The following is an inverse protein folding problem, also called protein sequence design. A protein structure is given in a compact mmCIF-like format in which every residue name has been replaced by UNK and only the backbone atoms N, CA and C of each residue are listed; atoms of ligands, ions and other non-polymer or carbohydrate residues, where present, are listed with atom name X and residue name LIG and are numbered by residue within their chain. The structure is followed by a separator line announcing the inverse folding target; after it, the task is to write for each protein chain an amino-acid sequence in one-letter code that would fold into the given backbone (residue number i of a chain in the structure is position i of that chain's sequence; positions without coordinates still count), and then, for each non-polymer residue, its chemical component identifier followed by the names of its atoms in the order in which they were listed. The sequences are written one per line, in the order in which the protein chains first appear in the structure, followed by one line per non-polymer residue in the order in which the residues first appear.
data_IF_987887982706
#
_entry.id   IF_987887982706
#
_cell.length_a   1.000
_cell.length_b   1.000
_cell.length_c   1.000
_cell.angle_alpha   90.00
_cell.angle_beta   90.00
_cell.angle_gamma   90.00
#
_symmetry.space_group_name_H-M   'P 1'
#
loop_
_entity.id
_entity.type
_entity.pdbx_description
1 polymer ?
#
# COMPACT_ATOMS: atom_id res chain seq x y z
N UNK A 1 -9.91 1.55 13.17
CA UNK A 1 -12.02 1.88 13.14
C UNK A 1 -11.68 2.05 11.24
N UNK A 2 -13.03 1.75 10.76
CA UNK A 2 -13.26 2.45 9.33
C UNK A 2 -13.85 3.71 9.36
N UNK A 3 -14.44 4.59 8.92
CA UNK A 3 -15.03 5.78 8.78
C UNK A 3 -16.28 4.99 8.28
N UNK A 4 -17.21 5.73 9.16
CA UNK A 4 -18.55 5.24 8.86
C UNK A 4 -19.16 6.43 8.17
N UNK A 5 -20.70 6.07 7.24
CA UNK A 5 -21.38 7.04 6.05
C UNK A 5 -22.03 8.10 7.43
N UNK A 6 -22.81 8.08 8.36
CA UNK A 6 -22.37 8.99 9.15
C UNK A 6 -22.02 10.23 9.24
N UNK A 7 -20.61 10.05 9.86
CA UNK A 7 -19.41 10.98 9.81
C UNK A 7 -18.92 11.70 9.21
N UNK A 8 -18.86 10.65 8.04
CA UNK A 8 -18.35 10.76 6.14
C UNK A 8 -19.21 11.94 6.13
N UNK A 9 -20.63 11.63 6.30
CA UNK A 9 -21.46 12.63 5.15
C UNK A 9 -21.37 13.87 5.98
N UNK A 10 -21.52 14.40 7.45
CA UNK A 10 -20.85 15.46 8.18
C UNK A 10 -19.65 15.94 7.65
N UNK A 11 -18.32 15.09 7.43
CA UNK A 11 -17.47 15.43 7.10
C UNK A 11 -17.70 16.21 5.54
N UNK A 12 -18.29 15.39 4.65
CA UNK A 12 -18.95 16.05 3.18
C UNK A 12 -19.85 16.89 3.12
N UNK A 13 -20.70 17.20 4.01
CA UNK A 13 -20.94 18.24 4.32
C UNK A 13 -20.19 19.90 4.29
N UNK A 14 -19.30 19.69 5.71
CA UNK A 14 -18.44 20.78 6.05
C UNK A 14 -17.25 20.52 4.65
N UNK A 15 -16.77 20.13 3.94
CA UNK A 15 -16.13 20.36 2.40
C UNK A 15 -17.17 20.77 1.34
N UNK A 16 -17.98 20.69 1.05
CA UNK A 16 -19.12 20.92 0.48
C UNK A 16 -19.13 22.87 1.06
N UNK A 17 -19.31 23.05 1.74
CA UNK A 17 -19.93 24.31 2.44
C UNK A 17 -18.13 24.94 2.12
N UNK A 18 -16.83 24.19 2.41
CA UNK A 18 -15.85 25.09 2.05
C UNK A 18 -15.01 25.67 1.13
N UNK A 19 -15.09 24.11 0.22
CA UNK A 19 -14.41 23.88 -1.39
C UNK A 19 -15.60 24.57 -2.25
N UNK A 20 -16.81 24.65 -2.42
CA UNK A 20 -17.39 24.72 -3.22
C UNK A 20 -16.91 26.05 -4.37
N UNK A 21 -17.15 26.07 -5.60
CA UNK A 21 -16.28 27.24 -6.09
C UNK A 21 -14.74 27.26 -6.32
N UNK A 22 -14.22 26.27 -5.88
CA UNK A 22 -12.74 25.90 -5.37
C UNK A 22 -11.83 26.02 -6.75
N UNK A 23 -10.89 25.88 -7.00
CA UNK A 23 -9.77 25.51 -7.99
C UNK A 23 -8.70 24.66 -8.44
N UNK A 24 -8.70 23.35 -8.78
CA UNK A 24 -7.89 23.33 -8.58
C UNK A 24 -6.40 23.67 -8.96
N UNK A 25 -5.59 23.95 -8.10
CA UNK A 25 -4.05 24.65 -8.57
C UNK A 25 -3.14 23.26 -8.91
N UNK A 26 -3.11 22.33 -7.97
CA UNK A 26 -2.06 21.71 -7.99
C UNK A 26 -2.72 19.95 -7.49
N UNK A 27 -1.86 19.07 -8.27
CA UNK A 27 -2.76 17.85 -7.64
C UNK A 27 -1.35 16.68 -7.23
N UNK A 28 -0.95 16.45 -6.62
CA UNK A 28 -0.21 14.99 -5.72
C UNK A 28 -0.70 13.74 -5.93
N UNK A 29 0.38 12.88 -5.67
CA UNK A 29 0.44 11.32 -5.28
C UNK A 29 1.19 10.87 -4.58
N UNK A 30 1.41 11.51 -3.33
CA UNK A 30 2.47 11.00 -2.45
C UNK A 30 2.91 9.75 -1.81
N UNK A 31 1.50 8.85 -2.20
CA UNK A 31 2.22 7.59 -2.14
C UNK A 31 0.62 6.44 -2.97
N UNK A 32 1.19 5.06 -3.30
CA UNK A 32 0.05 4.23 -4.07
C UNK A 32 -1.01 4.62 -3.98
N UNK A 33 -1.63 4.96 -2.61
CA UNK A 33 -3.09 4.86 -1.98
C UNK A 33 -3.15 6.24 -1.49
N UNK A 34 -2.96 7.30 -1.71
CA UNK A 34 -3.36 8.70 -1.63
C UNK A 34 -3.25 9.73 -2.63
N UNK A 35 -4.20 10.86 -1.93
CA UNK A 35 -4.41 11.62 -3.42
C UNK A 35 -4.03 12.96 -2.99
N UNK A 36 -3.56 13.66 -2.92
CA UNK A 36 -3.67 15.50 -2.35
C UNK A 36 -4.21 16.49 -3.78
N UNK A 37 -5.14 17.18 -3.44
CA UNK A 37 -5.56 18.42 -4.24
C UNK A 37 -4.88 19.51 -3.77
N UNK A 38 -4.95 20.35 -3.98
CA UNK A 38 -4.58 21.78 -3.54
C UNK A 38 -5.77 22.72 -4.48
N UNK A 39 -6.79 23.22 -3.80
CA UNK A 39 -8.12 23.83 -4.10
C UNK A 39 -7.66 24.91 -3.77
N UNK A 40 -8.15 26.02 -4.94
CA UNK A 40 -7.96 27.30 -3.94
C UNK A 40 -9.13 27.94 -4.21
N UNK A 41 -10.01 28.63 -3.60
CA UNK A 41 -10.93 29.42 -3.29
C UNK A 41 -10.56 31.24 -3.59
N UNK A 42 -11.30 31.96 -3.03
CA UNK A 42 -11.22 33.27 -3.74
C UNK A 42 -10.37 34.04 -2.22
N UNK A 43 -10.26 33.32 -0.93
CA UNK A 43 -9.65 34.16 0.09
C UNK A 43 -8.49 32.93 0.11
N UNK A 44 -8.91 31.69 0.19
CA UNK A 44 -7.79 30.50 1.00
C UNK A 44 -7.45 29.81 -0.11
N UNK A 45 -6.37 29.02 0.22
CA UNK A 45 -5.72 27.76 -0.21
C UNK A 45 -6.08 26.42 0.74
N UNK A 46 -6.62 25.82 0.33
CA UNK A 46 -6.44 24.29 0.96
C UNK A 46 -6.16 23.06 0.49
N UNK A 47 -5.88 22.10 1.49
CA UNK A 47 -5.36 20.56 0.87
C UNK A 47 -6.13 19.43 1.05
N UNK A 48 -6.84 18.92 -0.03
CA UNK A 48 -7.84 18.36 0.49
C UNK A 48 -7.00 16.75 0.39
N UNK A 49 -7.54 15.76 0.94
CA UNK A 49 -6.36 14.53 1.10
C UNK A 49 -8.04 13.50 0.97
N UNK A 50 -7.42 12.56 0.05
CA UNK A 50 -7.99 11.87 -0.16
C UNK A 50 -7.36 10.48 -0.39
N UNK A 51 -7.41 9.60 0.71
CA UNK A 51 -6.26 8.19 1.72
C UNK A 51 -7.66 6.66 0.98
N UNK A 52 -7.15 6.51 -0.20
CA UNK A 52 -7.96 4.67 -0.17
C UNK A 52 -6.96 3.80 0.72
N UNK A 53 -6.13 3.84 1.50
CA UNK A 53 -5.41 3.55 2.70
C UNK A 53 -6.25 2.51 3.14
N UNK A 54 -6.12 1.03 3.26
CA UNK A 54 -6.27 0.01 4.13
C UNK A 54 -6.46 0.24 5.17
N UNK A 55 -7.04 0.30 6.41
CA UNK A 55 -7.44 1.07 7.86
C UNK A 55 -7.11 2.22 7.92
N UNK A 56 -7.37 3.14 7.01
CA UNK A 56 -7.07 4.50 7.08
C UNK A 56 -7.27 5.26 6.28
N UNK A 57 -8.34 4.51 5.48
CA UNK A 57 -9.36 5.54 4.43
C UNK A 57 -10.36 6.60 4.73
N UNK A 58 -9.86 7.61 4.34
CA UNK A 58 -11.04 9.01 4.21
C UNK A 58 -10.89 10.36 3.51
N UNK A 59 -11.34 10.89 3.45
CA UNK A 59 -11.29 12.20 2.95
C UNK A 59 -11.49 13.19 3.70
N UNK A 60 -10.37 14.23 3.79
CA UNK A 60 -10.27 15.11 5.07
C UNK A 60 -9.63 16.25 4.22
N UNK A 61 -9.68 17.83 4.90
CA UNK A 61 -9.13 18.94 4.84
C UNK A 61 -7.66 18.66 5.54
N UNK A 62 -6.58 18.63 4.96
CA UNK A 62 -5.10 18.49 6.02
C UNK A 62 -4.27 19.76 5.59
N UNK A 63 -3.21 20.02 6.56
CA UNK A 63 -2.17 20.84 6.59
C UNK A 63 -0.99 20.05 6.64
N UNK A 64 -0.58 18.84 6.70
CA UNK A 64 0.40 18.01 6.86
C UNK A 64 1.01 18.14 5.14
N UNK A 65 2.14 18.48 5.19
CA UNK A 65 3.31 18.46 4.12
C UNK A 65 3.85 17.01 3.79
N UNK A 66 3.48 16.63 2.63
CA UNK A 66 3.82 15.28 1.85
C UNK A 66 5.06 15.54 1.10
N UNK A 67 6.09 14.31 1.03
CA UNK A 67 7.06 14.20 0.48
C UNK A 67 6.27 13.34 -0.90
N UNK A 68 6.63 14.19 -2.19
CA UNK A 68 6.01 13.46 -3.28
C UNK A 68 7.32 12.74 -3.90
N UNK A 69 6.93 11.75 -4.93
CA UNK A 69 7.83 11.25 -5.47
C UNK A 69 8.39 12.02 -6.51
N UNK A 70 9.67 11.55 -6.81
CA UNK A 70 10.71 12.67 -7.72
C UNK A 70 9.95 12.59 -9.24
N UNK A 71 9.63 11.48 -9.46
CA UNK A 71 8.58 10.95 -10.53
C UNK A 71 7.19 10.68 -10.00
N UNK A 72 6.38 11.34 -11.08
CA UNK A 72 4.83 11.40 -10.61
C UNK A 72 4.28 9.73 -11.10
N UNK A 73 3.32 9.16 -10.47
CA UNK A 73 2.68 8.00 -10.73
C UNK A 73 2.18 8.68 -11.96
N UNK A 74 1.56 7.36 -12.85
CA UNK A 74 0.83 7.25 -13.99
C UNK A 74 -0.62 8.10 -13.88
N UNK A 75 -1.48 7.54 -12.46
CA UNK A 75 -2.84 7.97 -12.14
C UNK A 75 -2.77 9.42 -11.84
N UNK A 76 -1.68 9.52 -11.08
CA UNK A 76 -1.32 11.59 -10.94
C UNK A 76 -1.34 12.00 -11.57
N UNK A 77 -0.31 11.77 -12.90
CA UNK A 77 -0.17 12.17 -14.42
C UNK A 77 -1.76 12.62 -15.25
N UNK A 78 -2.18 11.64 -14.99
CA UNK A 78 -3.95 11.55 -15.64
C UNK A 78 -4.84 12.16 -14.83
N UNK A 79 -4.84 12.15 -13.81
CA UNK A 79 -5.38 13.31 -12.93
C UNK A 79 -5.49 14.52 -12.99
N UNK A 80 -4.01 15.01 -13.45
CA UNK A 80 -3.23 16.12 -13.55
C UNK A 80 -4.10 17.12 -15.10
N UNK A 81 -4.24 15.91 -15.62
CA UNK A 81 -4.42 15.98 -17.16
C UNK A 81 -6.06 16.35 -17.35
N UNK A 82 -6.85 15.69 -16.48
CA UNK A 82 -8.39 15.83 -16.68
C UNK A 82 -8.55 16.62 -15.53
N UNK A 83 -8.03 17.37 -14.37
CA UNK A 83 -8.55 18.26 -13.23
C UNK A 83 -7.88 19.02 -12.96
N UNK A 84 -6.69 19.55 -13.51
CA UNK A 84 -6.01 20.74 -12.97
C UNK A 84 -6.59 21.40 -13.80
N UNK A 85 -6.59 22.62 -12.62
CA UNK A 85 -7.61 24.10 -13.28
C UNK A 85 -9.43 23.71 -12.84
N UNK A 86 -9.69 22.63 -12.99
CA UNK A 86 -11.22 22.23 -12.86
C UNK A 86 -11.55 23.20 -11.76
N UNK A 87 -12.75 23.58 -11.73
CA UNK A 87 -13.68 24.09 -10.82
C UNK A 87 -14.74 22.98 -9.86
N UNK A 88 -14.55 22.91 -8.50
CA UNK A 88 -15.55 22.11 -7.76
C UNK A 88 -16.99 22.68 -8.19
N UNK A 89 -17.81 22.10 -8.30
CA UNK A 89 -19.22 22.13 -8.12
C UNK A 89 -19.90 21.70 -7.32
N UNK A 90 -19.63 20.53 -6.42
CA UNK A 90 -20.51 19.86 -5.65
C UNK A 90 -19.68 18.93 -5.31
N UNK A 91 -19.62 18.58 -3.40
CA UNK A 91 -19.68 17.80 -2.93
C UNK A 91 -20.98 16.73 -2.45
N UNK A 92 -21.00 15.21 -3.23
CA UNK A 92 -22.29 15.12 -2.64
C UNK A 92 -21.59 13.50 -2.04
N UNK A 93 -22.18 12.74 -1.22
CA UNK A 93 -22.23 11.32 -1.18
C UNK A 93 -23.27 10.08 -1.41
N UNK A 94 -23.02 8.70 -1.33
CA UNK A 94 -24.06 8.05 -1.90
C UNK A 94 -25.13 8.19 -0.25
N UNK A 95 -26.36 7.97 -0.48
CA UNK A 95 -27.05 7.61 0.46
C UNK A 95 -26.54 6.30 1.31
N UNK A 96 -25.96 6.25 2.63
CA UNK A 96 -25.89 5.26 3.40
C UNK A 96 -24.65 4.45 3.05
N UNK A 97 -23.95 4.79 2.30
CA UNK A 97 -22.64 4.20 2.12
C UNK A 97 -21.27 5.18 2.43
N UNK A 98 -20.01 4.70 1.71
CA UNK A 98 -19.09 5.62 1.95
C UNK A 98 -18.38 5.80 1.06
N UNK A 99 -19.44 6.38 -0.21
CA UNK A 99 -18.85 6.91 -0.85
C UNK A 99 -18.84 8.73 -1.36
N UNK A 100 -17.89 9.12 -1.66
CA UNK A 100 -18.63 10.51 -1.74
C UNK A 100 -17.49 11.35 -3.35
N UNK A 101 -18.77 12.06 -4.11
CA UNK A 101 -18.16 12.13 -5.31
C UNK A 101 -18.12 13.80 -5.31
N UNK A 102 -16.36 14.07 -5.79
CA UNK A 102 -16.40 15.04 -6.14
C UNK A 102 -16.27 15.50 -7.55
N UNK A 103 -17.53 16.69 -7.85
CA UNK A 103 -18.22 17.43 -9.27
C UNK A 103 -16.82 18.34 -9.63
N UNK A 104 -16.31 18.26 -10.56
CA UNK A 104 -15.53 19.26 -11.44
C UNK A 104 -16.29 19.63 -12.73
N UNK A 105 -16.38 21.01 -12.98
CA UNK A 105 -16.35 21.31 -14.10
C UNK A 105 -14.56 21.85 -14.59
N UNK A 106 -14.48 21.08 -15.95
CA UNK A 106 -13.09 21.31 -16.34
C UNK A 106 -13.33 21.40 -17.59
N UNK A 107 -12.13 21.62 -18.00
CA UNK A 107 -12.06 22.18 -19.81
C UNK A 107 -11.01 21.14 -20.46
N UNK A 108 -11.13 20.27 -21.51
CA UNK A 108 -10.83 19.96 -22.15
C UNK A 108 -9.42 19.94 -23.07
N UNK A 109 -8.90 19.34 -23.86
CA UNK A 109 -7.91 19.78 -24.99
C UNK A 109 -8.86 20.32 -26.09
N UNK A 110 -9.61 20.60 -26.09
CA UNK A 110 -10.53 21.07 -27.50
C UNK A 110 -11.26 22.12 -26.97
N UNK A 111 -10.73 22.68 -25.89
CA UNK A 111 -11.92 23.88 -24.75
C UNK A 111 -12.52 23.45 -24.78
N UNK A 112 -13.64 22.87 -24.60
CA UNK A 112 -15.02 22.37 -24.43
C UNK A 112 -15.02 22.22 -22.76
N UNK A 113 -16.38 22.57 -21.87
CA UNK A 113 -16.37 22.38 -20.65
C UNK A 113 -17.05 20.85 -20.78
N UNK A 114 -15.93 20.46 -19.64
CA UNK A 114 -16.65 19.10 -19.66
C UNK A 114 -17.01 19.05 -17.77
N UNK A 115 -17.88 17.53 -17.29
CA UNK A 115 -17.66 17.85 -16.06
C UNK A 115 -17.22 16.15 -15.65
N UNK A 116 -16.22 16.08 -14.92
CA UNK A 116 -15.96 15.13 -14.10
C UNK A 116 -15.76 15.46 -12.91
N UNK A 117 -15.89 13.43 -12.44
CA UNK A 117 -16.79 13.21 -11.01
C UNK A 117 -15.23 12.68 -10.79
N UNK A 118 -14.71 12.82 -9.62
CA UNK A 118 -13.57 12.10 -8.78
C UNK A 118 -14.52 11.32 -8.01
N UNK A 119 -14.44 9.98 -7.71
CA UNK A 119 -15.46 9.26 -6.65
C UNK A 119 -14.17 8.73 -5.57
N UNK A 120 -14.73 8.99 -4.75
CA UNK A 120 -14.25 8.53 -3.53
C UNK A 120 -14.58 7.30 -2.81
N UNK A 121 -14.13 5.67 -2.87
CA UNK A 121 -14.99 4.49 -2.42
C UNK A 121 -13.96 4.25 -1.18
N UNK A 122 -14.70 4.44 0.30
CA UNK A 122 -13.75 4.35 1.51
C UNK A 122 -14.51 2.59 2.25
N UNK A 123 -13.90 1.79 1.69
CA UNK A 123 -14.64 0.17 1.97
C UNK A 123 -13.21 -0.04 2.37
N UNK A 124 -12.48 0.23 3.33
CA UNK A 124 -11.20 -0.70 4.10
C UNK A 124 -10.33 -1.25 2.63
N UNK A 125 -10.38 -2.30 2.62
CA UNK A 125 -9.04 -3.18 1.86
C UNK A 125 -9.25 -2.75 0.26
N UNK A 126 -10.99 -1.98 0.44
CA UNK A 126 -11.66 -2.27 -0.93
C UNK A 126 -11.88 -0.87 -1.50
N UNK A 127 -11.27 0.41 -0.85
CA UNK A 127 -11.47 1.61 -0.82
C UNK A 127 -10.47 2.34 -2.58
N UNK A 128 -10.97 2.67 -2.92
CA UNK A 128 -10.60 3.45 -4.87
C UNK A 128 -10.58 4.64 -5.07
N UNK A 129 -9.88 5.43 -5.90
CA UNK A 129 -10.34 6.66 -6.46
C UNK A 129 -10.50 6.18 -7.81
N UNK A 130 -11.23 6.64 -7.88
CA UNK A 130 -12.34 6.59 -9.88
C UNK A 130 -12.53 7.82 -10.15
N UNK A 131 -11.51 8.26 -11.41
CA UNK A 131 -11.96 9.24 -12.30
C UNK A 131 -13.03 8.65 -13.12
N UNK A 132 -14.60 9.85 -13.48
CA UNK A 132 -15.70 9.40 -14.14
C UNK A 132 -15.72 10.51 -14.89
N UNK A 133 -15.82 10.26 -16.58
CA UNK A 133 -16.88 11.09 -17.01
C UNK A 133 -17.56 10.57 -17.81
N UNK A 134 -18.41 11.57 -17.75
CA UNK A 134 -20.01 11.04 -18.98
C UNK A 134 -20.27 9.50 -18.51
N UNK A 135 -20.51 9.11 -17.68
CA UNK A 135 -20.63 7.66 -16.35
C UNK A 135 -19.41 6.95 -17.13
N UNK A 136 -18.54 6.94 -17.68
CA UNK A 136 -17.92 5.82 -17.57
C UNK A 136 -16.10 6.64 -17.22
N UNK A 137 -15.75 5.41 -16.73
CA UNK A 137 -14.47 5.22 -15.99
C UNK A 137 -13.38 5.60 -16.61
N UNK A 138 -12.74 6.90 -16.22
CA UNK A 138 -11.58 7.44 -17.15
C UNK A 138 -10.56 6.26 -16.63
N UNK A 139 -10.02 6.49 -15.02
CA UNK A 139 -9.13 5.63 -14.47
C UNK A 139 -9.65 5.40 -13.17
N UNK A 140 -9.02 4.29 -12.34
CA UNK A 140 -9.16 4.12 -11.48
C UNK A 140 -7.48 4.20 -10.25
N UNK A 141 -7.41 4.54 -9.01
CA UNK A 141 -6.05 4.20 -8.36
C UNK A 141 -5.94 2.88 -8.65
N UNK A 142 -7.06 1.91 -7.56
CA UNK A 142 -6.39 0.54 -8.06
C UNK A 142 -7.16 0.12 -9.25
N UNK A 143 -6.85 -0.39 -10.34
CA UNK A 143 -7.50 -1.12 -11.42
C UNK A 143 -8.27 -2.49 -10.88
N UNK A 144 -9.40 -2.87 -11.09
CA UNK A 144 -9.59 -4.28 -10.56
C UNK A 144 -10.36 -4.93 -12.14
N UNK A 145 -9.69 -5.20 -12.58
CA UNK A 145 -10.06 -6.79 -13.80
C UNK A 145 -11.06 -7.57 -13.65
N UNK A 146 -10.74 -8.71 -14.66
CA UNK A 146 -11.81 -9.78 -14.35
C UNK A 146 -11.19 -10.80 -13.47
N UNK A 147 -9.63 -11.02 -13.22
CA UNK A 147 -9.46 -12.13 -12.47
C UNK A 147 -9.39 -11.64 -11.03
N UNK A 148 -9.50 -10.09 -10.91
CA UNK A 148 -10.01 -9.72 -9.42
C UNK A 148 -11.01 -9.81 -8.93
N UNK A 149 -12.18 -9.53 -9.90
CA UNK A 149 -13.71 -10.20 -9.14
C UNK A 149 -14.26 -10.27 -10.24
N UNK A 150 -15.88 -11.25 -9.92
CA UNK A 150 -16.55 -11.03 -10.83
C UNK A 150 -17.54 -9.89 -10.31
N UNK A 151 -17.66 -9.73 -9.63
CA UNK A 151 -18.62 -8.65 -9.25
C UNK A 151 -18.44 -7.53 -10.06
N UNK A 152 -17.78 -6.82 -9.70
CA UNK A 152 -16.96 -5.09 -10.78
C UNK A 152 -16.02 -5.21 -10.63
N UNK A 153 -15.99 -4.34 -11.90
CA UNK A 153 -14.07 -4.22 -12.97
C UNK A 153 -14.48 -2.78 -12.84
N UNK A 154 -12.83 -2.01 -12.42
CA UNK A 154 -12.90 -0.60 -12.53
C UNK A 154 -11.63 -0.70 -13.46
N UNK A 155 -12.31 -0.82 -14.95
CA UNK A 155 -11.51 -0.16 -15.93
C UNK A 155 -11.45 0.75 -17.15
N UNK A 156 -10.79 1.53 -17.68
CA UNK A 156 -10.71 2.43 -18.37
C UNK A 156 -11.44 1.81 -19.64
N UNK A 157 -12.78 3.19 -19.54
CA UNK A 157 -13.60 2.93 -20.69
C UNK A 157 -15.11 2.51 -20.06
N UNK A 158 -15.20 1.18 -19.66
CA UNK A 158 -16.59 0.82 -18.77
C UNK A 158 -17.18 1.75 -17.98
N UNK A 159 -18.40 1.60 -17.86
CA UNK A 159 -19.48 2.22 -17.11
C UNK A 159 -18.95 2.13 -15.84
N UNK A 160 -19.43 2.98 -15.07
CA UNK A 160 -19.22 3.30 -13.63
C UNK A 160 -20.45 2.77 -13.10
N UNK A 161 -20.36 1.67 -12.02
CA UNK A 161 -21.14 1.08 -11.09
C UNK A 161 -21.00 1.52 -9.50
N UNK A 162 -21.57 1.76 -8.87
CA UNK A 162 -21.59 1.73 -7.67
C UNK A 162 -21.61 0.23 -6.59
N UNK A 163 -20.22 -0.49 -5.66
CA UNK A 163 -20.32 -1.17 -5.31
C UNK A 163 -21.40 -1.69 -4.47
N UNK A 164 -21.83 -2.93 -4.34
CA UNK A 164 -23.27 -3.85 -4.07
C UNK A 164 -23.13 -3.07 -2.74
N UNK A 165 -24.61 -3.01 -2.19
CA UNK A 165 -24.83 -2.43 -0.72
C UNK A 165 -25.35 -3.52 -0.63
N UNK A 166 -24.82 -3.70 1.09
CA UNK A 166 -25.47 -4.73 2.30
C UNK A 166 -26.68 -4.43 2.32
N UNK A 167 -27.83 -6.25 2.55
CA UNK A 167 -29.27 -5.64 2.06
C UNK A 167 -29.69 -5.17 3.32
N UNK A 168 -29.27 -3.83 4.21
CA UNK A 168 -29.59 -3.49 5.63
C UNK A 168 -30.14 -2.39 5.11
N UNK A 169 -31.04 -1.86 6.22
CA UNK A 169 -31.56 -0.73 6.53
C UNK A 169 -30.99 0.34 6.65
N UNK A 170 -30.71 1.51 6.18
CA UNK A 170 -29.58 2.53 6.63
C UNK A 170 -30.55 3.56 7.71
N UNK A 171 -29.57 3.14 8.85
CA UNK A 171 -29.79 3.93 10.27
C UNK A 171 -30.46 5.07 10.36
N UNK A 172 -29.96 6.00 9.63
CA UNK A 172 -30.12 7.30 9.45
C UNK A 172 -31.92 7.32 8.59
N UNK A 173 -31.74 6.44 7.88
CA UNK A 173 -33.29 6.76 7.23
C UNK A 173 -34.91 6.14 7.56
N UNK A 174 -34.51 5.35 8.00
CA UNK A 174 -35.78 4.02 8.73
C UNK A 174 -36.07 4.65 9.93
N UNK A 175 -37.01 4.47 10.58
CA UNK A 175 -37.59 4.07 11.93
C UNK A 175 -36.62 3.90 13.07
N UNK A 176 -36.24 4.35 14.29
CA UNK A 176 -35.89 3.80 15.81
C UNK A 176 -36.78 2.48 16.00
N UNK A 177 -38.04 2.32 15.56
CA UNK A 177 -38.68 1.27 16.06
C UNK A 177 -38.78 0.17 14.53
N UNK A 178 -38.01 0.53 13.52
CA UNK A 178 -37.61 -0.63 12.40
C UNK A 178 -36.74 -1.05 12.89
N UNK A 179 -35.60 -0.26 13.53
CA UNK A 179 -34.27 -0.74 13.50
C UNK A 179 -34.35 -1.85 15.11
N UNK A 180 -34.95 -1.60 15.95
CA UNK A 180 -35.57 -1.94 17.21
C UNK A 180 -35.84 -3.72 16.73
N UNK A 181 -37.12 -3.61 16.05
CA UNK A 181 -37.87 -4.43 15.76
C UNK A 181 -37.00 -5.66 15.21
N UNK A 182 -36.25 -5.08 14.26
CA UNK A 182 -34.96 -5.83 13.35
C UNK A 182 -34.07 -6.60 14.02
N UNK A 183 -33.66 -5.90 15.05
CA UNK A 183 -32.47 -6.31 16.04
C UNK A 183 -32.89 -7.36 17.00
N UNK A 184 -34.59 -7.13 17.44
CA UNK A 184 -35.00 -8.05 18.59
C UNK A 184 -35.00 -9.23 17.98
N UNK A 185 -35.32 -9.49 16.34
CA UNK A 185 -35.09 -10.71 15.63
C UNK A 185 -33.87 -11.81 15.94
N UNK A 186 -33.08 -11.09 16.76
CA UNK A 186 -31.34 -11.87 17.07
C UNK A 186 -31.34 -11.52 18.42
N UNK A 187 -30.68 -13.26 18.52
CA UNK A 187 -29.94 -13.41 19.69
C UNK A 187 -28.91 -13.42 20.04
N UNK A 188 -28.44 -11.94 20.60
CA UNK A 188 -27.11 -11.47 20.06
C UNK A 188 -27.23 -10.01 20.98
N UNK A 189 -26.14 -10.30 21.99
CA UNK A 189 -26.27 -8.52 22.29
C UNK A 189 -26.65 -7.12 21.92
N UNK A 190 -27.29 -5.91 22.38
CA UNK A 190 -28.03 -5.28 21.97
C UNK A 190 -27.18 -4.39 20.78
N UNK A 191 -25.59 -4.25 21.04
CA UNK A 191 -24.79 -3.51 20.18
C UNK A 191 -24.81 -4.49 19.08
N UNK A 192 -24.32 -5.49 19.34
CA UNK A 192 -23.87 -6.40 18.20
C UNK A 192 -25.18 -6.69 17.18
N UNK A 193 -26.39 -6.85 17.90
CA UNK A 193 -27.56 -7.12 17.09
C UNK A 193 -27.69 -5.50 16.35
N UNK A 194 -27.64 -4.17 16.72
CA UNK A 194 -27.64 -3.34 15.84
C UNK A 194 -26.88 -3.14 14.61
N UNK A 195 -25.54 -3.47 15.04
CA UNK A 195 -24.99 -3.27 14.08
C UNK A 195 -24.81 -4.43 12.52
N UNK A 196 -25.58 -5.22 13.03
CA UNK A 196 -25.39 -6.48 12.53
C UNK A 196 -27.22 -5.91 11.51
N UNK A 197 -27.82 -5.19 12.38
CA UNK A 197 -29.24 -4.90 11.02
C UNK A 197 -28.99 -3.49 10.84
N UNK A 198 -28.39 -2.46 10.89
CA UNK A 198 -28.68 -1.20 10.28
C UNK A 198 -27.37 -1.45 9.29
N UNK A 199 -27.05 -0.29 8.81
CA UNK A 199 -26.37 0.01 7.48
C UNK A 199 -25.74 1.70 8.02
N UNK A 200 -24.82 2.10 7.49
CA UNK A 200 -24.62 3.96 7.65
C UNK A 200 -23.89 3.78 8.80
N UNK A 201 -24.24 3.20 10.20
CA UNK A 201 -23.30 3.31 11.23
C UNK A 201 -22.07 2.58 11.38
N UNK A 202 -21.03 2.68 12.67
CA UNK A 202 -19.97 1.80 12.87
C UNK A 202 -20.45 1.17 14.12
N UNK A 203 -19.57 0.39 14.52
CA UNK A 203 -20.21 -0.12 15.83
C UNK A 203 -20.19 0.74 17.55
N UNK A 204 -19.44 1.80 17.26
CA UNK A 204 -19.28 2.49 18.06
C UNK A 204 -20.39 3.38 18.51
N UNK A 205 -21.38 3.84 17.45
CA UNK A 205 -22.83 4.08 17.54
C UNK A 205 -23.93 3.30 18.03
N UNK A 206 -23.62 1.97 17.72
CA UNK A 206 -24.44 1.30 17.93
C UNK A 206 -24.29 0.62 19.96
N UNK A 207 -23.16 0.64 20.09
CA UNK A 207 -22.22 0.41 21.68
C UNK A 207 -22.66 1.71 22.53
N UNK A 208 -22.93 3.24 21.75
CA UNK A 208 -23.12 3.61 22.43
C UNK A 208 -24.94 3.97 22.51
N UNK A 209 -25.70 3.54 21.92
CA UNK A 209 -27.15 3.46 21.56
C UNK A 209 -27.52 2.03 22.35
N UNK A 210 -27.34 1.31 22.60
CA UNK A 210 -27.07 0.05 23.72
C UNK A 210 -26.55 0.82 25.05
N UNK A 211 -25.72 1.53 25.22
CA UNK A 211 -25.59 2.14 26.61
C UNK A 211 -25.94 3.72 26.82
N UNK A 212 -26.60 4.18 26.31
CA UNK A 212 -27.55 5.07 26.35
C UNK A 212 -28.97 4.67 27.23
N UNK A 213 -29.14 3.37 26.57
CA UNK A 213 -30.31 3.03 26.93
C UNK A 213 -30.57 2.00 28.34
N UNK A 214 -29.24 1.47 28.51
CA UNK A 214 -29.25 0.82 29.39
C UNK A 214 -28.33 0.77 30.23
N UNK A 215 -27.56 2.21 30.46
CA UNK A 215 -26.35 2.15 31.33
C UNK A 215 -25.18 1.08 31.23
N UNK A 216 -24.70 0.84 30.48
CA UNK A 216 -23.91 -0.39 30.28
C UNK A 216 -24.53 -1.71 30.61
N UNK A 217 -25.39 -1.71 30.89
CA UNK A 217 -25.78 -3.70 31.19
C UNK A 217 -25.87 -4.20 29.92
N UNK A 218 -25.53 -5.44 29.77
CA UNK A 218 -25.15 -6.16 28.71
C UNK A 218 -26.57 -7.12 28.65
N UNK A 219 -27.71 -6.74 27.68
CA UNK A 219 -28.61 -7.41 27.73
C UNK A 219 -28.56 -8.00 25.99
N UNK A 220 -29.06 -9.26 26.09
CA UNK A 220 -29.54 -9.70 24.46
C UNK A 220 -30.85 -8.80 24.03
N UNK A 221 -30.72 -8.93 22.96
CA UNK A 221 -31.94 -8.25 22.01
C UNK A 221 -33.23 -9.06 22.05
N UNK A 222 -33.34 -10.24 21.82
CA UNK A 222 -34.29 -10.87 21.89
C UNK A 222 -34.46 -10.94 23.41
N UNK A 223 -34.54 -10.29 24.09
CA UNK A 223 -35.14 -11.17 25.69
C UNK A 223 -35.34 -9.37 26.03
N UNK A 224 -35.83 -8.61 25.60
CA UNK A 224 -35.76 -7.13 25.47
C UNK A 224 -37.26 -7.00 25.82
N UNK A 225 -37.63 -6.63 27.19
CA UNK A 225 -39.38 -6.16 27.39
C UNK A 225 -39.38 -4.51 26.61
N UNK A 226 -41.07 -4.77 26.80
CA UNK A 226 -41.35 -3.19 26.07
C UNK A 226 -40.82 -2.22 26.77
N UNK A 227 -40.82 -2.21 28.17
CA UNK A 227 -40.26 -0.93 28.23
C UNK A 227 -38.88 -0.84 27.58
N UNK A 228 -38.06 -1.65 27.75
CA UNK A 228 -36.62 -1.81 27.20
C UNK A 228 -36.42 -1.26 25.80
N UNK A 229 -37.37 -1.84 24.86
CA UNK A 229 -37.50 -1.55 23.63
C UNK A 229 -37.17 0.43 23.34
N UNK A 230 -38.93 0.29 23.92
CA UNK A 230 -39.06 2.04 24.18
C UNK A 230 -38.01 2.70 24.68
N UNK A 231 -36.71 2.56 25.73
CA UNK A 231 -35.50 3.15 25.74
C UNK A 231 -34.87 3.23 24.83
N UNK A 232 -34.66 1.76 24.43
CA UNK A 232 -33.56 1.50 22.58
C UNK A 232 -33.71 2.44 21.91
N UNK A 233 -35.41 2.85 21.36
CA UNK A 233 -35.57 3.79 20.45
C UNK A 233 -35.20 5.35 20.69
N UNK A 234 -35.86 5.48 22.09
CA UNK A 234 -35.55 6.72 22.52
C UNK A 234 -33.83 7.01 22.30
N UNK A 235 -32.86 5.86 22.83
CA UNK A 235 -31.29 6.48 22.37
C UNK A 235 -30.92 6.27 21.20
N UNK A 236 -31.49 5.83 19.99
CA UNK A 236 -31.65 5.65 18.69
C UNK A 236 -31.94 7.16 18.50
N UNK A 237 -32.98 7.89 18.94
CA UNK A 237 -33.66 8.76 18.48
C UNK A 237 -32.91 9.97 18.66
N UNK A 238 -32.47 9.77 20.24
CA UNK A 238 -31.72 11.15 20.70
C UNK A 238 -30.40 10.83 19.42
N UNK A 239 -29.54 9.90 19.22
CA UNK A 239 -27.90 9.98 17.88
C UNK A 239 -28.48 10.78 16.94
N UNK A 240 -29.69 10.09 16.45
CA UNK A 240 -30.33 11.15 15.04
C UNK A 240 -30.44 12.56 15.14
N UNK A 241 -31.13 12.88 15.88
CA UNK A 241 -31.21 14.14 16.22
C UNK A 241 -29.92 15.24 16.51
N UNK A 242 -28.62 13.95 17.43
CA UNK A 242 -27.33 14.93 17.08
C UNK A 242 -27.01 15.24 15.88
N UNK A 243 -27.32 13.78 15.01
CA UNK A 243 -26.64 13.88 13.66
C UNK A 243 -27.42 15.04 12.82
N UNK A 244 -28.86 15.43 12.89
CA UNK A 244 -29.37 16.23 12.13
C UNK A 244 -29.48 17.70 12.40
N UNK A 245 -28.80 17.48 13.94
CA UNK A 245 -28.42 19.24 14.40
C UNK A 245 -26.88 19.42 13.78
N UNK A 246 -25.96 18.88 12.95
CA UNK A 246 -24.94 18.82 12.29
C UNK A 246 -24.17 17.80 13.27
N UNK A 247 -24.35 17.28 14.45
CA UNK A 247 -23.38 16.27 15.01
C UNK A 247 -22.14 17.43 15.83
N UNK A 248 -21.63 16.61 16.86
CA UNK A 248 -21.01 17.17 17.63
C UNK A 248 -18.93 16.03 17.15
N UNK A 249 -17.62 16.72 16.34
CA UNK A 249 -17.37 16.03 16.57
C UNK A 249 -15.85 15.59 17.30
N UNK A 250 -15.80 14.25 18.12
CA UNK A 250 -15.49 13.59 19.00
C UNK A 250 -14.20 12.93 18.99
N UNK A 251 -13.42 12.72 19.13
CA UNK A 251 -12.18 11.46 19.19
C UNK A 251 -12.10 11.06 20.73
N UNK A 252 -11.65 9.97 20.87
CA UNK A 252 -11.99 9.39 22.09
C UNK A 252 -10.21 8.39 21.95
N UNK A 253 -9.24 9.48 23.04
CA UNK A 253 -7.83 8.72 23.07
C UNK A 253 -7.95 7.61 24.34
N UNK A 254 -7.45 6.51 24.27
CA UNK A 254 -7.11 5.79 25.51
C UNK A 254 -6.07 6.30 26.82
N UNK A 255 -5.57 5.91 27.97
CA UNK A 255 -4.86 6.58 28.98
C UNK A 255 -3.44 6.31 28.70
N UNK A 256 -3.29 5.57 27.57
CA UNK A 256 -1.67 5.36 26.80
C UNK A 256 -1.41 6.61 25.80
N UNK A 257 -2.34 7.30 25.76
CA UNK A 257 -2.35 7.82 24.31
C UNK A 257 -2.81 7.18 22.85
N UNK A 258 -2.48 6.58 22.84
CA UNK A 258 -3.63 5.82 21.55
C UNK A 258 -5.18 6.48 21.53
N UNK A 259 -5.02 6.90 19.93
CA UNK A 259 -5.96 7.20 19.39
C UNK A 259 -6.99 5.67 19.40
N UNK A 260 -8.58 5.44 19.56
CA UNK A 260 -9.49 4.65 19.85
C UNK A 260 -10.36 4.78 19.16
N UNK A 261 -11.03 5.82 19.24
CA UNK A 261 -12.27 5.97 18.27
C UNK A 261 -12.56 7.06 17.89
N UNK A 262 -13.31 7.92 17.02
CA UNK A 262 -13.53 8.83 16.73
C UNK A 262 -15.15 8.72 15.79
N UNK A 263 -16.29 9.94 16.41
CA UNK A 263 -17.82 9.66 16.48
C UNK A 263 -18.05 11.31 16.04
N UNK A 264 -19.58 11.43 15.72
CA UNK A 264 -20.41 12.61 15.28
C UNK A 264 -20.90 12.95 16.74
N UNK A 265 -20.76 12.43 17.48
CA UNK A 265 -21.79 12.40 19.37
C UNK A 265 -20.55 12.47 20.43
N UNK A 266 -20.99 13.26 21.24
CA UNK A 266 -20.24 13.40 22.80
C UNK A 266 -20.52 11.87 23.51
N UNK A 267 -19.25 10.77 23.14
CA UNK A 267 -19.14 8.81 23.60
C UNK A 267 -19.48 9.48 25.06
N UNK A 268 -20.47 8.85 25.54
CA UNK A 268 -21.04 8.37 27.21
C UNK A 268 -20.71 6.81 27.60
N UNK A 269 -20.31 5.92 26.48
CA UNK A 269 -19.88 4.84 27.17
C UNK A 269 -18.45 4.17 27.13
N UNK A 270 -17.40 5.31 27.18
CA UNK A 270 -16.16 5.37 27.65
C UNK A 270 -15.46 5.98 29.30
N UNK A 271 -16.98 6.61 29.85
CA UNK A 271 -16.76 7.29 31.14
C UNK A 271 -15.69 7.47 31.09
N UNK A 272 -15.19 8.01 32.66
CA UNK A 272 -13.60 8.93 32.67
C UNK A 272 -12.57 8.54 32.67
N UNK A 273 -12.63 7.02 32.16
CA UNK A 273 -11.50 6.64 31.69
C UNK A 273 -10.66 6.61 30.58
N UNK A 274 -11.11 7.39 29.78
CA UNK A 274 -10.87 7.76 28.55
C UNK A 274 -11.01 9.09 27.99
N UNK A 275 -9.80 9.84 27.57
CA UNK A 275 -9.81 11.17 27.03
C UNK A 275 -10.54 11.53 25.94
N UNK A 276 -12.25 12.02 25.77
CA UNK A 276 -12.78 12.72 25.13
C UNK A 276 -12.16 13.72 24.27
N UNK A 277 -11.82 14.28 23.29
CA UNK A 277 -11.50 15.56 22.87
C UNK A 277 -12.54 16.05 21.79
N UNK A 278 -13.22 17.09 21.91
CA UNK A 278 -14.16 17.74 20.64
C UNK A 278 -13.20 18.59 20.34
N UNK A 279 -13.44 18.70 18.39
CA UNK A 279 -13.08 19.40 17.87
C UNK A 279 -13.84 20.39 17.32
N UNK A 280 -13.09 21.66 16.70
CA UNK A 280 -13.94 22.66 15.92
C UNK A 280 -15.10 21.95 14.56
N UNK A 281 -14.29 20.64 13.91
CA UNK A 281 -15.04 20.59 12.58
C UNK A 281 -14.96 19.01 12.36
N UNK A 282 -15.36 18.63 11.54
CA UNK A 282 -15.00 16.58 11.23
C UNK A 282 -13.89 16.26 10.62
N UNK A 283 -13.13 17.67 9.78
CA UNK A 283 -11.91 17.53 8.88
C UNK A 283 -10.96 17.64 9.80
N UNK A 284 -10.74 18.75 11.27
CA UNK A 284 -9.65 18.61 11.79
C UNK A 284 -10.13 17.57 12.60
N UNK A 285 -11.11 16.66 13.26
CA UNK A 285 -10.90 15.62 14.23
C UNK A 285 -10.60 14.35 13.53
N UNK A 286 -10.64 14.28 11.91
CA UNK A 286 -10.05 13.15 11.21
C UNK A 286 -8.69 13.72 10.77
N UNK A 287 -8.02 14.54 10.76
CA UNK A 287 -6.59 15.16 10.13
C UNK A 287 -5.91 14.57 11.80
N UNK A 288 -6.66 15.29 12.89
CA UNK A 288 -6.03 15.06 14.10
C UNK A 288 -5.93 13.66 14.43
N UNK A 289 -6.78 12.92 14.34
CA UNK A 289 -7.32 11.80 14.93
C UNK A 289 -5.79 10.52 14.19
N UNK A 290 -5.71 10.78 12.74
CA UNK A 290 -4.92 10.13 12.14
C UNK A 290 -3.31 10.88 11.72
N UNK A 291 -3.00 11.81 11.87
CA UNK A 291 -1.68 12.13 12.07
C UNK A 291 -0.95 11.43 12.67
N UNK A 292 -0.82 11.01 13.85
CA UNK A 292 -0.28 10.29 14.37
C UNK A 292 0.32 8.93 13.66
N UNK A 293 -1.04 8.06 13.59
CA UNK A 293 -1.22 6.73 13.35
C UNK A 293 -0.69 6.64 12.08
N UNK A 294 -0.94 7.85 10.67
CA UNK A 294 -0.43 7.58 9.77
C UNK A 294 0.99 8.11 9.38
N UNK A 295 1.59 9.00 10.04
CA UNK A 295 2.86 9.20 9.96
C UNK A 295 3.90 7.84 10.84
N UNK A 296 3.48 7.18 11.95
CA UNK A 296 4.08 5.69 12.38
C UNK A 296 4.02 4.89 11.28
N UNK A 297 2.88 4.67 10.39
CA UNK A 297 2.76 3.76 9.65
C UNK A 297 3.47 4.32 8.37
N UNK A 298 3.57 5.30 7.61
CA UNK A 298 4.55 5.82 6.80
C UNK A 298 6.14 5.26 7.09
N UNK A 299 6.29 5.82 8.30
CA UNK A 299 7.65 5.79 8.67
C UNK A 299 7.97 3.97 8.79
N UNK A 300 7.05 2.77 8.96
CA UNK A 300 7.00 1.51 9.11
C UNK A 300 7.02 0.83 7.42
N UNK A 301 6.22 1.39 6.85
CA UNK A 301 6.90 1.14 5.46
C UNK A 301 7.74 1.64 5.18
N UNK A 302 8.53 2.61 4.88
CA UNK A 302 9.69 3.06 4.28
C UNK A 302 11.04 2.25 5.19
N UNK A 303 10.93 1.71 6.21
CA UNK A 303 11.13 1.42 7.08
C UNK A 303 11.81 -0.36 5.97
N UNK A 304 10.28 -0.94 5.62
CA UNK A 304 10.12 -2.03 5.54
C UNK A 304 10.86 -2.19 4.03
N UNK A 305 10.83 -0.92 3.02
CA UNK A 305 11.31 -1.02 1.58
C UNK A 305 12.65 -0.65 1.97
N UNK A 306 13.66 0.08 2.65
CA UNK A 306 14.66 -0.28 2.79
C UNK A 306 15.28 -1.16 3.60
N UNK A 307 14.81 -1.91 4.49
CA UNK A 307 15.31 -3.15 4.60
C UNK A 307 15.01 -4.22 3.49
N UNK A 308 13.86 -4.30 2.87
CA UNK A 308 14.19 -5.21 1.50
C UNK A 308 15.05 -4.78 0.20
N UNK A 309 15.10 -3.60 0.56
CA UNK A 309 16.39 -3.13 -0.44
C UNK A 309 17.75 -3.80 0.19
N UNK A 310 17.92 -3.69 1.56
CA UNK A 310 19.38 -4.09 2.01
C UNK A 310 19.84 -5.44 2.15
N UNK A 311 18.31 -6.36 2.33
CA UNK A 311 18.66 -7.43 2.66
C UNK A 311 19.03 -8.35 0.65
N UNK A 312 18.18 -7.53 -0.35
CA UNK A 312 18.34 -8.13 -1.46
C UNK A 312 20.00 -7.87 -2.24
N UNK A 313 20.30 -6.62 -1.67
CA UNK A 313 22.04 -6.31 -1.87
C UNK A 313 22.88 -7.42 -0.78
N UNK A 314 22.45 -7.57 0.12
CA UNK A 314 22.90 -8.31 0.70
C UNK A 314 23.51 -10.05 0.16
N UNK A 315 22.16 -10.54 -0.08
CA UNK A 315 22.13 -12.12 -0.55
C UNK A 315 22.70 -11.88 -2.28
N UNK A 316 22.57 -10.79 -2.71
CA UNK A 316 23.23 -10.73 -4.08
C UNK A 316 24.74 -10.96 -3.77
N UNK A 317 25.53 -9.70 -2.69
CA UNK A 317 27.13 -9.83 -2.49
C UNK A 317 26.99 -11.39 -1.71
N UNK A 318 26.54 -12.10 -1.27
CA UNK A 318 26.65 -13.29 -0.35
C UNK A 318 26.90 -14.57 -1.66
N UNK A 319 26.01 -14.33 -2.63
CA UNK A 319 25.82 -15.55 -3.60
C UNK A 319 27.10 -15.06 -4.70
N UNK A 320 27.35 -13.44 -4.92
CA UNK A 320 28.49 -13.31 -5.89
C UNK A 320 29.88 -13.84 -5.04
N UNK A 321 29.61 -13.55 -3.48
CA UNK A 321 30.83 -13.71 -2.88
C UNK A 321 31.34 -15.98 -2.95
N UNK A 322 30.32 -16.33 -3.03
CA UNK A 322 30.20 -17.95 -2.86
C UNK A 322 30.63 -18.41 -4.30
N UNK A 323 30.40 -17.63 -5.21
CA UNK A 323 30.82 -18.14 -6.47
C UNK A 323 31.85 -17.62 -7.59
N UNK A 324 32.37 -16.75 -6.38
CA UNK A 324 34.18 -16.20 -6.28
C UNK A 324 34.99 -17.55 -5.90
N UNK A 325 34.42 -17.99 -4.55
CA UNK A 325 34.84 -18.84 -4.11
C UNK A 325 35.14 -20.44 -4.71
N UNK A 326 34.50 -20.53 -5.22
CA UNK A 326 34.43 -21.53 -6.20
C UNK A 326 34.90 -21.43 -7.21
N UNK A 327 34.96 -20.54 -7.92
CA UNK A 327 36.22 -19.81 -9.28
C UNK A 327 37.39 -20.48 -8.74
N UNK A 328 37.50 -19.62 -7.49
CA UNK A 328 39.56 -19.42 -7.05
C UNK A 328 39.33 -21.32 -6.94
N UNK A 329 39.24 -21.98 -5.96
CA UNK A 329 39.05 -23.48 -5.77
C UNK A 329 39.48 -24.48 -7.17
N UNK A 330 38.44 -23.79 -7.89
CA UNK A 330 38.94 -24.51 -9.55
C UNK A 330 39.76 -24.35 -9.93
N UNK A 331 40.48 -23.35 -9.77
CA UNK A 331 41.82 -22.44 -10.26
C UNK A 331 42.92 -23.28 -9.79
N UNK A 332 42.82 -23.90 -8.54
CA UNK A 332 44.22 -25.04 -8.34
C UNK A 332 44.77 -25.79 -9.09
N UNK A 333 43.64 -26.37 -9.90
CA UNK A 333 43.94 -26.86 -10.97
C UNK A 333 44.94 -26.63 -11.95
N UNK A 334 45.52 -25.45 -11.45
CA UNK A 334 45.70 -24.65 -12.58
C UNK A 334 48.02 -25.46 -12.66
N UNK A 335 48.19 -25.75 -11.98
CA UNK A 335 49.83 -26.60 -11.68
C UNK A 335 49.68 -27.37 -12.80
N UNK A 336 48.65 -28.61 -12.88
CA UNK A 336 48.78 -29.38 -14.10
C UNK A 336 49.12 -28.66 -15.65
N UNK A 337 48.30 -27.69 -16.07
CA UNK A 337 48.78 -27.26 -17.41
C UNK A 337 50.24 -26.70 -17.05
N UNK A 338 50.58 -26.20 -16.23
CA UNK A 338 52.02 -25.89 -15.99
C UNK A 338 52.92 -27.14 -16.39
N UNK A 339 52.64 -28.21 -15.42
CA UNK A 339 53.54 -29.57 -15.77
C UNK A 339 53.18 -29.85 -17.07
N UNK A 340 51.74 -29.74 -17.67
CA UNK A 340 51.95 -30.59 -18.59
C UNK A 340 52.75 -29.57 -20.22
N UNK A 341 52.51 -28.08 -20.01
CA UNK A 341 53.66 -27.32 -20.32
C UNK A 341 54.87 -27.74 -20.47
N UNK A 342 55.41 -28.24 -19.45
CA UNK A 342 57.20 -28.39 -18.80
C UNK A 342 57.41 -29.47 -19.65
N UNK A 343 56.92 -30.41 -19.23
CA UNK A 343 56.51 -32.43 -19.71
C UNK A 343 56.43 -32.08 -21.32
N UNK A 344 55.71 -31.34 -21.67
CA UNK A 344 55.55 -31.76 -23.79
C UNK A 344 57.15 -30.68 -24.12
N UNK A 345 57.05 -29.61 -23.44
CA UNK A 345 58.13 -28.62 -24.32
C UNK A 345 59.98 -29.45 -23.79
N UNK A 346 59.79 -30.60 -22.88
CA UNK A 346 61.43 -31.67 -22.75
C UNK A 346 61.35 -32.76 -23.83
N UNK A 347 60.18 -33.13 -23.87
CA UNK A 347 59.38 -34.10 -24.61
C UNK A 347 58.84 -33.99 -26.63
N UNK A 348 59.59 -32.51 -26.98
CA UNK A 348 58.82 -32.24 -27.97
C UNK A 348 59.42 -33.13 -29.70
N UNK A 349 60.52 -33.78 -28.92
CA UNK A 349 61.14 -35.21 -29.84
C UNK A 349 60.25 -36.20 -30.47
N UNK A 350 59.29 -36.46 -29.72
CA UNK A 350 58.01 -38.18 -29.39
C UNK A 350 57.40 -37.15 -29.89
N UNK A 351 57.10 -36.24 -30.17
CA UNK A 351 55.43 -35.32 -30.00
C UNK A 351 55.36 -35.13 -31.91
N UNK A 352 54.37 -35.51 -32.71
CA UNK A 352 53.51 -35.34 -33.96
C UNK A 352 52.90 -34.42 -34.11
N UNK A 353 52.04 -33.44 -34.85
CA UNK A 353 51.27 -33.17 -35.22
C UNK A 353 50.16 -33.77 -35.38
N UNK A 354 49.05 -33.96 -35.28
CA UNK A 354 48.22 -34.37 -35.65
C UNK A 354 48.03 -35.72 -33.92
N UNK A 355 48.82 -35.84 -33.16
CA UNK A 355 48.41 -36.29 -32.06
C UNK A 355 47.19 -36.11 -30.89
N UNK A 356 46.87 -36.94 -30.29
CA UNK A 356 45.05 -37.07 -29.22
C UNK A 356 46.17 -36.91 -28.25
N UNK A 357 47.33 -37.42 -28.28
CA UNK A 357 47.68 -37.19 -26.85
C UNK A 357 49.11 -37.90 -26.75
N UNK A 358 50.21 -37.47 -25.92
CA UNK A 358 51.21 -38.00 -25.77
C UNK A 358 51.60 -38.65 -23.75
N UNK A 359 52.20 -39.59 -24.13
CA UNK A 359 52.32 -40.36 -22.65
C UNK A 359 54.12 -39.80 -22.70
N UNK A 360 54.06 -39.46 -21.21
CA UNK A 360 55.51 -38.94 -21.06
C UNK A 360 55.99 -39.59 -19.50
N UNK A 361 57.36 -39.89 -19.16
CA UNK A 361 57.58 -40.03 -17.82
C UNK A 361 57.43 -38.25 -16.95
N UNK A 362 56.81 -38.11 -15.61
CA UNK A 362 56.69 -37.33 -14.98
C UNK A 362 57.98 -37.11 -13.73
N UNK A 363 58.85 -36.50 -14.47
CA UNK A 363 60.38 -36.21 -13.84
C UNK A 363 59.84 -35.72 -12.06
N UNK A 364 58.79 -35.06 -11.77
CA UNK A 364 58.17 -34.32 -10.47
C UNK A 364 57.81 -35.18 -9.71
N UNK A 365 57.01 -36.30 -10.39
CA UNK A 365 56.51 -37.76 -9.34
C UNK A 365 57.27 -39.20 -9.65
N UNK A 366 58.84 -39.66 -9.34
CA UNK A 366 59.20 -40.72 -9.51
C UNK A 366 59.38 -40.94 -10.88
N UNK A 367 59.23 -40.99 -12.05
CA UNK A 367 59.43 -41.18 -12.87
C UNK A 367 57.76 -41.65 -14.00
N UNK A 368 56.82 -41.37 -13.16
CA UNK A 368 55.66 -42.14 -13.28
C UNK A 368 55.01 -41.31 -14.78
N UNK A 369 54.24 -42.36 -15.29
CA UNK A 369 54.07 -42.37 -16.76
C UNK A 369 52.48 -41.03 -16.61
N UNK A 370 52.58 -39.67 -17.28
CA UNK A 370 51.49 -38.94 -17.85
C UNK A 370 51.31 -38.92 -18.74
N UNK A 371 49.61 -39.24 -19.41
CA UNK A 371 49.05 -38.39 -20.60
C UNK A 371 48.98 -37.22 -20.89
N UNK A 372 49.10 -36.23 -21.67
CA UNK A 372 49.06 -35.11 -21.72
C UNK A 372 48.44 -34.97 -23.05
N UNK A 373 46.81 -34.34 -22.89
CA UNK A 373 46.25 -34.55 -24.14
C UNK A 373 46.59 -32.76 -24.56
N UNK A 374 46.47 -33.52 -26.46
CA UNK A 374 46.96 -32.25 -27.34
C UNK A 374 46.14 -32.05 -28.09
N UNK A 375 46.00 -30.61 -28.72
CA UNK A 375 44.78 -30.37 -29.70
C UNK A 375 45.65 -30.54 -30.96
N UNK A 376 45.02 -31.27 -32.11
CA UNK A 376 44.93 -31.51 -33.19
C UNK A 376 45.88 -30.67 -33.92
N UNK A 377 44.67 -29.22 -33.70
CA UNK A 377 45.15 -28.09 -34.49
C UNK A 377 46.36 -27.56 -34.80
N UNK A 378 46.78 -27.99 -33.41
CA UNK A 378 48.49 -27.22 -33.15
C UNK A 378 49.58 -27.93 -33.08
N UNK A 379 50.43 -27.60 -33.24
CA UNK A 379 51.90 -28.55 -33.48
C UNK A 379 52.38 -28.85 -31.95
N UNK A 380 53.14 -29.89 -32.03
CA UNK A 380 53.83 -29.86 -30.58
C UNK A 380 54.07 -28.80 -29.45
N UNK A 381 54.96 -27.74 -30.13
CA UNK A 381 55.28 -26.79 -29.78
C UNK A 381 54.34 -25.59 -29.35
N UNK A 382 53.49 -25.15 -30.22
CA UNK A 382 52.04 -24.42 -30.18
C UNK A 382 51.04 -25.04 -28.90
N UNK A 383 50.75 -26.42 -29.00
CA UNK A 383 50.51 -27.22 -27.50
C UNK A 383 50.83 -26.56 -26.35
N UNK A 384 52.06 -26.62 -26.41
CA UNK A 384 53.02 -26.32 -24.90
C UNK A 384 52.89 -24.75 -24.94
N UNK A 385 53.01 -24.01 -25.57
CA UNK A 385 52.81 -22.72 -25.42
C UNK A 385 51.28 -22.26 -25.17
N UNK A 386 50.67 -23.07 -25.53
CA UNK A 386 49.01 -22.98 -25.46
C UNK A 386 48.87 -23.52 -24.00
N UNK A 387 49.05 -24.64 -23.39
CA UNK A 387 49.85 -24.68 -21.64
C UNK A 387 49.90 -23.60 -20.50
N UNK A 388 51.38 -22.92 -21.10
CA UNK A 388 51.73 -22.09 -20.66
C UNK A 388 51.13 -20.82 -20.43
N UNK A 389 50.24 -20.19 -21.87
CA UNK A 389 49.42 -19.08 -21.74
C UNK A 389 48.03 -19.57 -21.25
N UNK A 390 47.35 -20.62 -20.82
CA UNK A 390 46.29 -20.64 -20.10
C UNK A 390 46.75 -20.82 -18.38
N UNK A 391 47.91 -21.44 -18.46
CA UNK A 391 48.43 -21.45 -16.72
C UNK A 391 48.47 -20.54 -16.30
N UNK A 392 49.02 -18.93 -17.33
CA UNK A 392 49.40 -18.02 -16.72
C UNK A 392 47.73 -16.83 -16.66
N UNK A 393 47.16 -17.11 -17.47
CA UNK A 393 45.74 -16.02 -17.71
C UNK A 393 44.98 -17.08 -16.17
N UNK A 394 45.42 -18.23 -15.70
CA UNK A 394 44.18 -18.90 -14.53
C UNK A 394 45.24 -18.41 -13.26
N UNK A 395 46.18 -18.25 -13.07
CA UNK A 395 47.09 -18.11 -12.05
C UNK A 395 46.68 -15.95 -11.93
N UNK A 396 46.97 -15.46 -13.00
CA UNK A 396 45.99 -13.99 -13.25
C UNK A 396 44.86 -13.47 -12.61
N UNK A 397 44.13 -14.41 -13.29
CA UNK A 397 42.89 -14.87 -12.49
C UNK A 397 42.73 -15.19 -10.40
N UNK A 398 43.36 -16.01 -10.50
CA UNK A 398 43.52 -16.05 -9.13
C UNK A 398 43.69 -15.28 -8.28
N UNK A 399 45.05 -13.93 -8.56
CA UNK A 399 45.23 -13.29 -8.40
C UNK A 399 44.11 -12.28 -7.95
N UNK A 400 43.32 -12.00 -9.00
CA UNK A 400 42.41 -10.98 -8.84
C UNK A 400 41.51 -11.65 -8.13
N UNK A 401 40.88 -12.80 -7.99
CA UNK A 401 39.94 -13.22 -7.77
C UNK A 401 39.90 -13.13 -5.49
N UNK A 402 41.38 -13.36 -4.98
CA UNK A 402 41.57 -13.23 -3.95
C UNK A 402 41.36 -11.42 -3.98
N UNK A 403 41.85 -10.19 -4.12
CA UNK A 403 41.52 -9.14 -4.04
C UNK A 403 40.02 -9.23 -3.96
N UNK A 404 39.14 -9.57 -4.91
CA UNK A 404 37.98 -9.29 -5.52
C UNK A 404 37.17 -9.82 -3.91
N UNK A 405 37.64 -11.19 -3.34
CA UNK A 405 37.17 -11.92 -2.42
C UNK A 405 37.02 -11.18 -0.87
N UNK A 406 38.59 -10.41 -0.85
CA UNK A 406 38.67 -9.12 0.34
C UNK A 406 37.84 -8.13 0.30
N UNK A 407 37.29 -7.15 -1.15
CA UNK A 407 36.72 -6.97 -1.32
C UNK A 407 35.13 -6.96 -0.70
N UNK A 408 34.77 -7.94 -0.97
CA UNK A 408 33.31 -8.61 -1.25
C UNK A 408 32.94 -8.48 0.41
N UNK A 409 34.17 -9.34 1.02
CA UNK A 409 33.97 -9.31 2.83
C UNK A 409 33.30 -8.05 3.51
N UNK A 410 34.18 -6.81 2.74
CA UNK A 410 34.45 -5.99 3.08
C UNK A 410 32.89 -5.33 2.74
N UNK A 411 32.09 -5.21 1.86
CA UNK A 411 31.08 -5.16 1.40
C UNK A 411 29.73 -6.02 2.34
N UNK A 412 29.84 -7.31 2.73
CA UNK A 412 29.16 -8.30 3.24
C UNK A 412 29.24 -8.02 4.51
N UNK A 413 30.04 -7.31 5.27
CA UNK A 413 30.45 -6.72 6.04
C UNK A 413 29.88 -5.48 6.87
N UNK A 414 29.53 -4.70 5.99
CA UNK A 414 29.00 -3.28 5.37
C UNK A 414 27.02 -3.47 5.10
N UNK A 415 26.70 -4.46 4.40
CA UNK A 415 25.27 -4.47 4.54
C UNK A 415 24.99 -5.08 5.79
#
# INVERSE_FOLDING_TARGET
MALDAATLALTAAELKTTLTDAKIAKLFEPTRDELVLTLRTRTETYSLLLSARSGSARVCLTEESFENPETPPSFCMLMRKHLTGGKLLDVRMEPGDRIVYFEFQCTNEMGDLVRNILCAELMGRYSNLVLVQNGKIIDALKRVDFEDSDVRQLLPGLPYTTPPKPARPDFLAVSAASIVAAACERDLPVADALNKTAAGVGPVVCREAAWRAFDGEHLLANELTEAQKHQLMAAIDELKEIYDKGGCPCSVTAPDGKPVEYTFFRPRQYGDKYLIKEWPSFNAMLEGYYAEKDRAERLRTKSKELHKAVHNMYERAVRKQAARQEELAASGKSEKLRLYGELLSANLYLAEKGMKSITVPNWYDEGREVTIPLDLRFSPSQNAQNFFKNYKKKQTAARMLVDLLAEGEKEIAYL
#
